data_IF_552087963536
#
_entry.id   IF_552087963536
#
_cell.length_a   1.000
_cell.length_b   1.000
_cell.length_c   1.000
_cell.angle_alpha   90.00
_cell.angle_beta   90.00
_cell.angle_gamma   90.00
#
_symmetry.space_group_name_H-M   'P 1'
#
loop_
_entity.id
_entity.type
_entity.pdbx_description
1 polymer ?
#
# COMPACT_ATOMS: atom_id res chain seq x y z
N UNK A 1 9.24 -42.32 -9.52
CA UNK A 1 7.74 -41.90 -9.43
C UNK A 1 7.48 -40.61 -9.87
N UNK A 2 6.90 -40.44 -11.65
CA UNK A 2 7.46 -39.46 -12.13
C UNK A 2 5.28 -38.77 -11.96
N UNK A 3 4.61 -39.51 -10.77
CA UNK A 3 3.59 -38.77 -10.83
C UNK A 3 3.48 -37.55 -9.61
N UNK A 4 4.98 -38.08 -8.44
CA UNK A 4 4.59 -37.10 -7.19
C UNK A 4 5.65 -35.42 -7.88
N UNK A 5 6.66 -36.24 -9.18
CA UNK A 5 7.45 -34.23 -9.76
C UNK A 5 6.45 -33.82 -10.59
N UNK A 6 5.04 -34.36 -11.16
CA UNK A 6 4.11 -33.57 -11.54
C UNK A 6 3.26 -32.93 -10.81
N UNK A 7 2.99 -33.65 -9.08
CA UNK A 7 2.14 -32.61 -9.01
C UNK A 7 2.55 -31.41 -8.00
N UNK A 8 4.00 -32.18 -7.48
CA UNK A 8 5.03 -30.60 -6.99
C UNK A 8 5.17 -29.46 -7.64
N UNK A 9 5.48 -29.91 -9.70
CA UNK A 9 5.49 -28.59 -10.02
C UNK A 9 4.48 -27.63 -10.20
N UNK A 10 3.18 -28.67 -10.33
CA UNK A 10 1.41 -28.11 -10.17
C UNK A 10 1.72 -27.07 -9.27
N UNK A 11 2.24 -27.49 -7.76
CA UNK A 11 2.32 -26.37 -6.94
C UNK A 11 2.93 -25.67 -6.57
N UNK A 12 4.00 -25.10 -7.08
CA UNK A 12 5.02 -24.44 -7.42
C UNK A 12 4.58 -23.29 -8.53
N UNK A 13 4.18 -23.95 -9.60
CA UNK A 13 3.15 -23.00 -10.04
C UNK A 13 2.48 -22.18 -9.70
N UNK A 14 1.27 -22.82 -9.16
CA UNK A 14 0.59 -22.04 -8.38
C UNK A 14 0.98 -21.21 -7.01
N UNK A 15 1.93 -21.38 -6.56
CA UNK A 15 2.76 -20.17 -5.52
C UNK A 15 3.02 -19.16 -6.38
N UNK A 16 3.85 -19.23 -7.19
CA UNK A 16 4.66 -18.43 -8.45
C UNK A 16 3.59 -17.45 -9.21
N UNK A 17 2.54 -17.75 -9.60
CA UNK A 17 1.24 -16.90 -9.72
C UNK A 17 0.58 -16.36 -8.73
N UNK A 18 0.15 -16.65 -7.51
CA UNK A 18 -0.32 -16.29 -6.16
C UNK A 18 0.74 -14.77 -5.71
N UNK A 19 1.87 -15.33 -5.41
CA UNK A 19 3.10 -14.11 -5.52
C UNK A 19 2.59 -12.80 -6.71
N UNK A 20 2.84 -13.51 -8.07
CA UNK A 20 2.77 -12.41 -9.15
C UNK A 20 1.47 -11.22 -8.87
N UNK A 21 0.38 -12.14 -8.19
CA UNK A 21 -0.66 -11.35 -8.44
C UNK A 21 -0.50 -10.62 -6.90
N UNK A 22 0.14 -10.81 -5.43
CA UNK A 22 -0.10 -9.84 -4.29
C UNK A 22 1.05 -8.57 -5.22
N UNK A 23 2.10 -9.00 -5.73
CA UNK A 23 3.06 -8.01 -6.35
C UNK A 23 2.22 -7.11 -7.32
N UNK A 24 1.66 -7.54 -8.52
CA UNK A 24 0.88 -6.51 -8.91
C UNK A 24 -0.39 -5.97 -8.06
N UNK A 25 -0.75 -6.55 -7.37
CA UNK A 25 -1.87 -5.88 -6.40
C UNK A 25 -1.59 -4.88 -5.69
N UNK A 26 -0.03 -5.08 -5.10
CA UNK A 26 0.72 -4.26 -3.85
C UNK A 26 0.57 -2.93 -5.03
N UNK A 27 1.33 -2.76 -6.18
CA UNK A 27 1.87 -1.97 -7.15
C UNK A 27 0.40 -0.92 -7.49
N UNK A 28 -0.49 -1.50 -7.86
CA UNK A 28 -1.52 -1.14 -7.91
C UNK A 28 -2.54 0.15 -6.93
N UNK A 29 -2.22 -0.75 -5.62
CA UNK A 29 -2.75 0.16 -4.09
C UNK A 29 -1.62 1.50 -3.84
N UNK A 30 -0.38 1.35 -4.55
CA UNK A 30 0.48 2.19 -4.57
C UNK A 30 0.97 3.33 -5.28
N UNK A 31 0.25 3.01 -6.82
CA UNK A 31 -0.20 3.97 -7.66
C UNK A 31 -1.25 4.79 -7.22
N UNK A 32 -2.52 4.20 -6.48
CA UNK A 32 -3.33 4.62 -6.02
C UNK A 32 -3.18 5.76 -5.41
N UNK A 33 -2.31 5.30 -4.42
CA UNK A 33 -1.53 5.99 -3.54
C UNK A 33 -1.30 7.74 -3.42
N UNK A 34 -0.24 7.02 -4.26
CA UNK A 34 -0.04 8.24 -4.75
C UNK A 34 -0.81 9.42 -5.78
N UNK A 35 -1.36 8.29 -6.24
CA UNK A 35 -2.80 9.72 -7.43
C UNK A 35 -3.44 10.49 -6.17
N UNK A 36 -3.81 10.11 -5.37
CA UNK A 36 -4.63 10.06 -4.18
C UNK A 36 -3.78 11.89 -3.54
N UNK A 37 -2.23 11.25 -3.19
CA UNK A 37 -1.58 12.65 -2.77
C UNK A 37 -1.12 13.45 -3.31
N UNK A 38 -1.23 13.38 -5.12
CA UNK A 38 -0.85 14.60 -5.56
C UNK A 38 -2.33 15.30 -5.75
N UNK A 39 -3.44 14.56 -5.95
CA UNK A 39 -4.92 15.32 -5.94
C UNK A 39 -4.90 16.40 -4.39
N UNK A 40 -4.25 15.62 -3.87
CA UNK A 40 -4.08 16.36 -2.20
C UNK A 40 -3.19 17.75 -2.34
N UNK A 41 -2.01 17.53 -3.00
CA UNK A 41 -0.90 18.76 -3.18
C UNK A 41 -1.66 19.60 -4.56
N UNK A 42 -2.35 19.46 -5.15
CA UNK A 42 -3.19 19.95 -6.29
C UNK A 42 -4.23 21.10 -5.33
N UNK A 43 -5.18 20.55 -4.77
CA UNK A 43 -5.48 20.81 -3.64
C UNK A 43 -5.27 21.65 -2.60
N UNK A 44 -3.94 22.14 -2.11
CA UNK A 44 -3.61 22.85 -1.24
C UNK A 44 -3.47 21.99 0.30
N UNK A 45 -4.00 20.57 0.09
CA UNK A 45 -4.40 19.90 1.87
C UNK A 45 -3.72 18.81 2.11
N UNK A 46 -2.45 18.67 1.33
CA UNK A 46 -1.29 17.92 1.46
C UNK A 46 -0.57 18.36 2.77
N UNK A 47 -0.25 17.47 3.57
CA UNK A 47 0.50 17.62 5.37
C UNK A 47 -1.11 18.11 6.21
N UNK A 48 -2.18 17.59 6.05
CA UNK A 48 -2.79 17.61 6.86
C UNK A 48 -3.36 16.55 7.21
N UNK A 49 -4.17 15.71 8.31
CA UNK A 49 -4.90 15.03 8.34
C UNK A 49 -6.24 14.53 8.11
N UNK A 50 -6.78 13.49 7.24
CA UNK A 50 -7.90 13.79 6.21
C UNK A 50 -8.92 13.11 7.54
N UNK A 51 -8.55 12.88 8.83
CA UNK A 51 -9.54 12.62 9.94
C UNK A 51 -10.05 13.19 11.00
N UNK A 52 -9.09 14.11 11.16
CA UNK A 52 -8.79 15.10 12.02
C UNK A 52 -8.67 16.56 11.59
N UNK A 53 -8.12 17.03 10.65
CA UNK A 53 -7.72 17.90 10.16
C UNK A 53 -6.74 18.52 10.68
N UNK A 54 -5.55 18.15 11.65
CA UNK A 54 -4.83 18.52 11.88
C UNK A 54 -3.56 18.17 10.99
N UNK A 55 -2.24 19.03 11.53
CA UNK A 55 -0.78 18.73 10.46
C UNK A 55 -0.54 17.54 11.03
N UNK A 56 -0.34 16.87 9.61
CA UNK A 56 0.64 16.05 9.66
C UNK A 56 2.48 16.39 9.86
N UNK A 57 2.74 15.25 11.30
CA UNK A 57 4.26 15.03 11.78
C UNK A 57 5.16 15.64 10.02
N UNK A 58 5.83 16.56 9.75
CA UNK A 58 6.84 16.36 8.47
C UNK A 58 7.84 15.14 8.34
N UNK A 59 8.24 14.69 9.30
CA UNK A 59 9.06 13.02 9.93
C UNK A 59 8.20 12.14 9.07
N UNK A 60 6.91 12.50 9.60
CA UNK A 60 6.41 11.08 8.89
C UNK A 60 6.28 11.33 7.29
N UNK A 61 5.84 12.16 7.00
CA UNK A 61 5.90 12.45 5.83
C UNK A 61 6.77 12.30 4.30
N UNK A 62 8.11 12.75 5.26
CA UNK A 62 9.31 11.93 4.77
C UNK A 62 9.73 10.86 4.58
N UNK A 63 8.88 9.69 5.72
CA UNK A 63 9.15 8.39 5.81
C UNK A 63 8.16 7.87 4.80
N UNK A 64 6.81 8.17 4.70
CA UNK A 64 5.66 7.51 4.20
C UNK A 64 4.95 8.83 3.36
N UNK A 65 5.46 9.41 2.31
CA UNK A 65 4.69 10.63 1.45
C UNK A 65 3.06 10.58 1.25
N UNK A 66 3.00 9.44 1.13
CA UNK A 66 1.48 9.47 0.65
C UNK A 66 0.69 8.70 1.57
N UNK A 67 0.72 8.81 3.05
CA UNK A 67 -0.48 9.08 4.44
C UNK A 67 -1.10 10.09 4.66
N UNK A 68 -2.22 9.26 4.61
CA UNK A 68 -3.48 10.59 4.89
C UNK A 68 -3.99 11.08 6.59
N UNK A 69 -3.11 10.55 7.17
CA UNK A 69 -3.30 10.61 8.74
C UNK A 69 -2.23 10.46 9.59
N UNK A 70 -2.05 11.71 10.60
CA UNK A 70 -1.74 11.62 11.71
C UNK A 70 -1.15 10.41 12.21
N UNK A 71 -0.59 10.44 13.44
CA UNK A 71 0.00 9.33 14.05
C UNK A 71 -1.27 8.75 15.20
N UNK A 72 -1.87 9.41 15.72
CA UNK A 72 -2.96 9.26 16.57
C UNK A 72 -4.31 8.77 15.90
N UNK A 73 -5.14 9.33 14.81
CA UNK A 73 -5.64 8.75 13.89
C UNK A 73 -5.36 7.45 12.88
N UNK A 74 -4.05 7.40 13.01
CA UNK A 74 -3.85 5.57 12.21
C UNK A 74 -4.18 4.53 13.71
N UNK A 75 -3.64 5.50 15.11
CA UNK A 75 -3.60 4.14 16.07
C UNK A 75 -5.15 3.94 16.14
N UNK A 76 -5.61 4.68 16.20
CA UNK A 76 -7.15 4.70 16.13
C UNK A 76 -8.05 3.74 15.25
N UNK A 77 -7.26 3.15 13.98
CA UNK A 77 -7.86 2.51 13.11
C UNK A 77 -7.57 0.79 13.17
N UNK A 78 -6.44 0.78 14.10
CA UNK A 78 -5.99 -0.35 14.21
C UNK A 78 -6.49 -0.65 15.36
#
# INVERSE_FOLDING_TARGET
>A
DQQSVGRLSRMDAMQIQAMARESERRRLDEIQAIRTTLNRIAAGEYGYCVGCGEQIAPARLVLIPTTGTCVDCADRAG
#
